data_IF_992179756111
#
_entry.id   IF_992179756111
#
_cell.length_a   1.000
_cell.length_b   1.000
_cell.length_c   1.000
_cell.angle_alpha   90.00
_cell.angle_beta   90.00
_cell.angle_gamma   90.00
#
_symmetry.space_group_name_H-M   'P 1'
#
loop_
_entity.id
_entity.type
_entity.pdbx_description
1 polymer ?
#
# COMPACT_ATOMS: atom_id res chain seq x y z
N UNK A 1 8.55 9.00 0.62
CA UNK A 1 8.88 8.05 0.20
C UNK A 1 8.34 7.76 -1.20
N UNK A 2 8.66 7.43 -2.50
CA UNK A 2 8.22 6.91 -3.27
C UNK A 2 8.57 5.46 -3.44
N UNK A 3 7.48 4.48 -4.61
CA UNK A 3 7.79 3.65 -4.73
C UNK A 3 9.25 3.11 -5.26
N UNK A 4 9.89 3.91 -6.06
CA UNK A 4 11.44 3.81 -5.94
C UNK A 4 12.28 3.58 -4.94
N UNK A 5 12.14 4.44 -4.86
CA UNK A 5 12.65 4.37 -3.32
C UNK A 5 12.75 3.48 -2.21
N UNK A 6 12.38 2.08 -2.74
CA UNK A 6 12.06 1.08 -1.96
C UNK A 6 13.11 -0.33 -2.52
N UNK A 7 13.24 0.10 -3.84
CA UNK A 7 14.26 -1.05 -4.49
C UNK A 7 15.67 -1.60 -4.12
N UNK A 8 16.01 0.05 -3.29
CA UNK A 8 17.40 -0.76 -2.62
C UNK A 8 16.86 -1.95 -1.73
N UNK A 9 15.77 -1.70 -0.72
CA UNK A 9 15.63 -2.62 0.68
C UNK A 9 15.04 -3.74 -0.07
N UNK A 10 14.58 -3.67 -1.40
CA UNK A 10 13.79 -5.13 -1.90
C UNK A 10 15.22 -6.07 -2.30
N UNK A 11 16.65 -5.20 -2.48
CA UNK A 11 17.37 -6.13 -2.88
C UNK A 11 18.35 -6.86 -1.70
N UNK A 12 18.06 -6.39 -0.26
CA UNK A 12 18.50 -6.22 0.63
C UNK A 12 18.96 -7.86 1.08
N UNK A 13 20.25 -8.25 1.26
CA UNK A 13 20.17 -9.54 1.82
C UNK A 13 19.77 -10.26 3.09
N UNK A 14 19.12 -8.82 4.17
CA UNK A 14 18.11 -8.79 4.89
C UNK A 14 16.94 -9.08 5.01
N UNK A 15 16.38 -10.36 5.24
CA UNK A 15 14.83 -10.33 4.73
C UNK A 15 14.07 -9.55 5.76
N UNK A 16 14.32 -8.45 6.98
CA UNK A 16 13.86 -7.84 7.53
C UNK A 16 13.72 -6.34 6.59
N UNK A 17 14.81 -5.69 6.20
CA UNK A 17 14.45 -4.66 5.10
C UNK A 17 13.92 -4.80 3.87
N UNK A 18 13.51 -6.27 3.24
CA UNK A 18 12.57 -6.90 2.47
C UNK A 18 11.36 -6.92 2.86
N UNK A 19 11.03 -7.11 3.85
CA UNK A 19 9.77 -6.76 4.61
C UNK A 19 9.32 -5.54 4.89
N UNK A 20 10.27 -4.74 5.42
CA UNK A 20 10.09 -2.96 5.44
C UNK A 20 9.49 -2.96 4.17
N UNK A 21 10.28 -2.87 2.86
CA UNK A 21 9.90 -2.74 1.91
C UNK A 21 8.77 -3.34 1.27
N UNK A 22 7.97 -4.31 1.21
CA UNK A 22 6.84 -4.41 0.57
C UNK A 22 5.79 -4.19 1.94
N UNK A 23 6.40 -3.72 2.84
CA UNK A 23 4.82 -2.88 3.89
C UNK A 23 4.97 -0.99 3.15
N UNK A 24 6.00 -0.68 2.88
CA UNK A 24 6.08 0.95 2.65
C UNK A 24 5.60 0.72 0.87
N UNK A 25 6.21 -0.55 0.36
CA UNK A 25 5.42 -0.62 -0.76
C UNK A 25 3.55 -0.42 -0.97
N UNK A 26 3.15 -1.49 -0.47
CA UNK A 26 1.30 -1.40 -0.31
C UNK A 26 1.27 -0.41 0.93
N UNK A 27 1.64 0.11 1.92
CA UNK A 27 1.43 1.57 2.34
C UNK A 27 1.28 2.37 1.31
N UNK A 28 2.04 2.77 0.16
CA UNK A 28 2.08 4.05 -1.12
C UNK A 28 0.80 3.93 -1.85
N UNK A 29 0.79 2.54 -2.38
CA UNK A 29 -0.05 2.17 -3.41
C UNK A 29 -1.22 2.41 -2.19
N UNK A 30 -1.83 1.68 -1.27
CA UNK A 30 -2.72 2.24 -0.52
C UNK A 30 -3.39 3.61 -0.42
N UNK A 31 -2.18 4.35 -0.11
CA UNK A 31 -2.25 6.12 0.76
C UNK A 31 -2.74 6.86 -1.00
N UNK A 32 -2.15 6.19 -1.97
CA UNK A 32 -2.71 7.02 -3.52
C UNK A 32 -3.54 6.32 -4.16
N UNK A 33 -4.11 5.15 -3.63
CA UNK A 33 -5.74 4.57 -4.08
C UNK A 33 -6.49 5.17 -3.51
N UNK A 34 -5.97 5.44 -2.13
CA UNK A 34 -7.10 6.11 -0.70
C UNK A 34 -7.87 7.41 -1.68
N UNK A 35 -6.20 8.14 -2.09
CA UNK A 35 -6.88 9.67 -2.45
C UNK A 35 -7.32 9.79 -3.33
N UNK A 36 -7.27 8.58 -4.68
CA UNK A 36 -8.10 8.40 -5.73
C UNK A 36 -9.97 8.61 -5.40
N UNK A 37 -9.70 7.24 -4.80
CA UNK A 37 -11.08 6.42 -4.15
C UNK A 37 -11.82 7.64 -3.74
N UNK A 38 -11.19 8.72 -2.84
CA UNK A 38 -12.07 9.67 -2.15
C UNK A 38 -12.54 10.77 -3.29
N UNK A 39 -11.11 11.38 -4.40
CA UNK A 39 -12.11 12.02 -5.10
C UNK A 39 -12.97 11.71 -6.41
N UNK A 40 -12.79 10.08 -6.71
CA UNK A 40 -13.89 9.52 -7.23
C UNK A 40 -15.33 9.67 -6.83
N UNK A 41 -15.59 8.90 -5.97
CA UNK A 41 -16.73 8.90 -4.69
C UNK A 41 -17.09 10.75 -4.39
N UNK A 42 -16.73 11.73 -4.43
CA UNK A 42 -16.53 13.09 -4.39
C UNK A 42 -16.91 13.95 -5.76
N UNK A 43 -17.03 13.02 -6.63
CA UNK A 43 -17.05 13.31 -8.19
C UNK A 43 -16.13 14.58 -8.85
N UNK A 44 -15.03 14.69 -7.86
CA UNK A 44 -13.78 15.58 -8.58
C UNK A 44 -12.81 14.96 -8.98
N UNK A 45 -12.63 13.73 -9.48
CA UNK A 45 -11.71 13.11 -9.88
C UNK A 45 -11.42 13.79 -11.40
N UNK A 46 -10.13 14.46 -11.63
CA UNK A 46 -9.40 14.62 -13.12
C UNK A 46 -10.02 13.57 -14.09
N UNK A 47 -10.03 12.71 -13.83
CA UNK A 47 -10.08 11.60 -14.96
C UNK A 47 -10.99 10.62 -14.75
N UNK A 48 -11.64 9.82 -15.83
CA UNK A 48 -12.80 8.60 -15.26
C UNK A 48 -11.96 7.37 -15.60
N UNK A 49 -11.63 6.62 -14.52
CA UNK A 49 -11.47 5.10 -14.71
C UNK A 49 -12.12 4.19 -15.46
N UNK A 50 -11.54 3.38 -15.93
CA UNK A 50 -12.67 2.39 -16.70
C UNK A 50 -13.24 1.14 -16.15
N UNK A 51 -12.91 0.93 -14.95
CA UNK A 51 -13.50 0.26 -13.65
C UNK A 51 -14.44 0.73 -13.12
N UNK A 52 -15.37 0.16 -11.86
CA UNK A 52 -16.23 0.72 -11.17
C UNK A 52 -15.45 1.28 -9.84
N UNK A 53 -15.87 1.90 -9.11
CA UNK A 53 -15.07 3.09 -8.02
C UNK A 53 -15.45 1.21 -6.93
N UNK A 54 -16.57 0.76 -6.52
CA UNK A 54 -16.10 -0.37 -6.25
C UNK A 54 -15.52 -1.16 -6.30
N UNK A 55 -14.95 -2.00 -7.84
CA UNK A 55 -13.86 -2.35 -7.68
C UNK A 55 -12.07 -2.00 -6.80
N UNK A 56 -12.36 -0.74 -6.83
CA UNK A 56 -11.54 0.38 -6.87
C UNK A 56 -11.23 0.22 -4.71
N UNK A 57 -12.46 0.19 -4.06
CA UNK A 57 -12.81 0.59 -2.88
C UNK A 57 -12.51 -1.43 -2.47
N UNK A 58 -12.69 -2.28 -3.07
CA UNK A 58 -12.56 -3.93 -2.69
C UNK A 58 -11.02 -4.14 -2.92
N UNK A 59 -10.18 -3.51 -4.06
CA UNK A 59 -8.89 -3.53 -3.65
C UNK A 59 -8.07 -2.97 -2.57
N UNK A 60 -8.49 -1.38 -2.07
CA UNK A 60 -8.28 -0.63 -1.36
C UNK A 60 -8.39 -1.75 0.28
N UNK A 61 -9.39 -1.97 0.17
CA UNK A 61 -9.97 -3.21 1.45
C UNK A 61 -8.97 -3.95 1.40
N UNK A 62 -8.62 -4.85 0.60
CA UNK A 62 -7.26 -6.20 0.77
C UNK A 62 -6.10 -5.42 1.16
N UNK A 63 -5.84 -4.40 0.70
CA UNK A 63 -4.50 -3.75 0.78
C UNK A 63 -4.85 -3.16 2.12
N UNK A 64 -5.50 -2.59 2.80
CA UNK A 64 -5.18 -2.24 3.99
C UNK A 64 -5.19 -3.56 5.25
N UNK A 65 -6.00 -4.69 4.86
CA UNK A 65 -6.20 -5.63 5.33
C UNK A 65 -4.43 -6.28 5.71
N UNK A 66 -3.88 -6.40 4.20
CA UNK A 66 -2.74 -6.75 4.52
C UNK A 66 -1.38 -6.16 4.74
N UNK A 67 -1.97 -4.82 4.80
CA UNK A 67 -0.74 -3.67 5.80
C UNK A 67 -1.00 -4.27 7.27
N UNK A 68 -2.01 -4.17 7.90
CA UNK A 68 -2.93 -4.42 9.27
C UNK A 68 -1.92 -6.26 8.92
N UNK A 69 -2.03 -7.14 8.54
CA UNK A 69 -0.95 -7.83 8.44
C UNK A 69 0.27 -8.55 9.11
N UNK A 70 0.89 -7.07 7.77
CA UNK A 70 2.02 -7.05 8.22
C UNK A 70 2.37 -6.33 9.40
N UNK A 71 1.68 -5.36 10.00
CA UNK A 71 1.74 -4.78 11.19
C UNK A 71 1.91 -5.95 12.21
N UNK A 72 0.88 -6.75 12.40
CA UNK A 72 0.92 -8.08 13.24
C UNK A 72 1.90 -8.58 13.47
N UNK A 73 2.75 -9.36 11.69
CA UNK A 73 4.01 -10.20 12.19
C UNK A 73 4.89 -9.03 12.50
N UNK A 74 5.25 -7.77 11.92
CA UNK A 74 6.39 -6.96 12.54
C UNK A 74 6.47 -7.40 14.21
N UNK A 75 5.46 -6.91 14.60
CA UNK A 75 5.06 -7.23 16.24
C UNK A 75 5.68 -8.49 17.00
N UNK A 76 5.13 -9.26 15.95
CA UNK A 76 6.04 -10.88 16.31
C UNK A 76 7.07 -11.31 15.85
N UNK A 77 7.73 -11.04 14.99
CA UNK A 77 8.97 -10.95 14.67
C UNK A 77 10.03 -9.72 14.94
N UNK A 78 9.93 -9.04 16.01
CA UNK A 78 10.66 -7.77 16.50
C UNK A 78 10.97 -6.65 14.90
N UNK A 79 10.36 -6.35 14.44
CA UNK A 79 10.74 -5.71 13.26
C UNK A 79 10.48 -4.36 13.39
N UNK A 80 11.25 -3.41 13.32
CA UNK A 80 10.47 -1.67 13.30
C UNK A 80 9.95 -1.64 11.54
N UNK A 81 8.64 -0.56 11.65
CA UNK A 81 8.21 -0.59 9.93
C UNK A 81 8.24 0.78 10.19
#
# INVERSE_FOLDING_TARGET
MELKDTIEMMNSNDYKERFKAEYQQTKIRYDKLDAMTVKYEAGTLSFTPTCSLELLKDQKKHMGNYIRCLKIRAEIEGIEL
#
